data_IF_977316388755
#
_entry.id   IF_977316388755
#
_cell.length_a   1.000
_cell.length_b   1.000
_cell.length_c   1.000
_cell.angle_alpha   90.00
_cell.angle_beta   90.00
_cell.angle_gamma   90.00
#
_symmetry.space_group_name_H-M   'P 1'
#
loop_
_entity.id
_entity.type
_entity.pdbx_description
1 polymer ?
#
# COMPACT_ATOMS: atom_id res chain seq x y z
N UNK A 1 -34.20 -9.22 -27.42
CA UNK A 1 -32.94 -9.04 -26.61
C UNK A 1 -32.23 -8.07 -26.42
N UNK A 2 -31.42 -7.93 -25.85
CA UNK A 2 -30.24 -6.71 -26.12
C UNK A 2 -29.03 -7.32 -25.77
N UNK A 3 -28.70 -7.51 -26.30
CA UNK A 3 -27.22 -7.23 -26.50
C UNK A 3 -26.54 -6.98 -25.22
N UNK A 4 -26.72 -6.71 -23.91
CA UNK A 4 -25.15 -6.57 -23.53
C UNK A 4 -24.33 -6.21 -23.84
N UNK A 5 -23.75 -5.65 -24.43
CA UNK A 5 -22.28 -5.50 -24.53
C UNK A 5 -21.92 -5.73 -23.21
N UNK A 6 -21.95 -6.26 -22.23
CA UNK A 6 -21.00 -5.73 -21.34
C UNK A 6 -20.15 -5.57 -21.33
N UNK A 7 -19.59 -4.53 -21.94
CA UNK A 7 -18.23 -4.07 -21.34
C UNK A 7 -17.58 -4.49 -20.27
N UNK A 8 -17.51 -5.90 -20.13
CA UNK A 8 -17.27 -6.19 -18.28
C UNK A 8 -15.83 -5.68 -18.23
N UNK A 9 -15.56 -4.26 -17.64
CA UNK A 9 -14.25 -4.10 -16.60
C UNK A 9 -13.89 -4.81 -16.41
N UNK A 10 -12.60 -5.09 -16.42
CA UNK A 10 -12.12 -6.13 -15.52
C UNK A 10 -10.97 -4.97 -14.59
N UNK A 11 -10.60 -5.56 -13.35
CA UNK A 11 -9.80 -4.69 -12.40
C UNK A 11 -9.30 -6.30 -11.75
N UNK A 12 -7.81 -5.64 -11.41
CA UNK A 12 -7.12 -6.73 -10.34
C UNK A 12 -6.86 -6.10 -9.53
N UNK A 13 -7.20 -6.98 -8.01
CA UNK A 13 -6.92 -6.87 -6.47
C UNK A 13 -5.88 -8.05 -6.09
N UNK A 14 -4.60 -7.49 -5.61
CA UNK A 14 -3.95 -7.82 -5.27
C UNK A 14 -4.00 -7.77 -3.68
N UNK A 15 -3.33 -8.93 -2.83
CA UNK A 15 -3.59 -8.91 -1.28
C UNK A 15 -2.36 -8.96 -0.58
N UNK A 16 -1.69 -7.88 -0.48
CA UNK A 16 -0.11 -7.86 -0.14
C UNK A 16 -0.13 -8.27 1.59
N UNK A 17 -1.43 -7.96 2.44
CA UNK A 17 -1.27 -8.50 3.74
C UNK A 17 -2.76 -8.51 4.43
N UNK A 18 -2.79 -9.51 5.14
CA UNK A 18 -4.31 -9.59 5.38
C UNK A 18 -4.58 -9.76 7.13
N UNK A 19 -3.62 -9.50 7.65
CA UNK A 19 -3.92 -9.00 9.22
C UNK A 19 -2.50 -8.16 9.82
N UNK A 20 -2.95 -7.64 10.95
CA UNK A 20 -1.23 -6.94 11.45
C UNK A 20 -0.42 -7.92 12.12
N UNK A 21 0.49 -7.69 11.25
CA UNK A 21 1.95 -8.77 11.70
C UNK A 21 2.08 -9.93 10.62
N UNK A 22 1.44 -9.39 9.52
CA UNK A 22 1.61 -11.23 8.37
C UNK A 22 2.52 -10.39 7.73
N UNK A 23 3.23 -11.33 6.86
CA UNK A 23 4.34 -11.22 5.88
C UNK A 23 4.28 -9.70 5.53
N UNK A 24 5.88 -9.66 5.17
CA UNK A 24 6.16 -8.18 4.18
C UNK A 24 6.51 -8.88 2.86
N UNK A 25 6.56 -9.86 2.76
CA UNK A 25 6.91 -10.16 1.25
C UNK A 25 5.82 -10.16 0.15
N UNK A 26 4.54 -10.57 0.73
CA UNK A 26 3.57 -11.00 -0.09
C UNK A 26 3.52 -10.34 -1.25
N UNK A 27 3.33 -9.19 -0.83
CA UNK A 27 2.91 -8.32 -2.48
C UNK A 27 4.06 -7.97 -3.51
N UNK A 28 5.58 -8.50 -3.36
CA UNK A 28 6.84 -8.67 -4.19
C UNK A 28 6.33 -9.78 -5.74
N UNK A 29 5.78 -10.67 -5.52
CA UNK A 29 4.95 -11.57 -6.43
C UNK A 29 3.71 -11.30 -7.00
N UNK A 30 3.38 -10.28 -6.53
CA UNK A 30 1.74 -10.14 -7.02
C UNK A 30 2.11 -8.60 -7.71
N UNK A 31 3.16 -7.59 -7.43
CA UNK A 31 3.53 -6.68 -8.24
C UNK A 31 4.31 -6.90 -9.64
N UNK A 32 5.37 -8.05 -9.36
CA UNK A 32 5.68 -8.17 -10.31
C UNK A 32 4.76 -9.22 -11.52
N UNK A 33 3.39 -9.97 -11.48
CA UNK A 33 2.91 -10.16 -12.24
C UNK A 33 1.86 -8.92 -12.54
N UNK A 34 1.59 -8.26 -11.85
CA UNK A 34 0.77 -7.25 -12.11
C UNK A 34 1.61 -6.15 -13.11
N UNK A 35 3.01 -6.32 -13.68
CA UNK A 35 3.57 -5.22 -14.12
C UNK A 35 3.61 -5.38 -15.87
N UNK A 36 2.89 -6.21 -16.17
CA UNK A 36 2.59 -6.83 -17.58
C UNK A 36 0.98 -6.33 -17.88
N UNK A 37 0.00 -6.01 -16.70
CA UNK A 37 -1.60 -6.09 -17.06
C UNK A 37 -1.61 -4.62 -17.33
N UNK A 38 -2.15 -4.53 -18.15
CA UNK A 38 -3.11 -3.21 -18.75
C UNK A 38 -4.37 -2.44 -17.73
N UNK A 39 -5.40 -3.17 -17.75
CA UNK A 39 -6.33 -2.87 -16.92
C UNK A 39 -5.70 -2.23 -15.80
N UNK A 40 -7.04 -1.66 -14.47
CA UNK A 40 -7.09 -1.40 -13.30
C UNK A 40 -6.25 -2.02 -12.25
N UNK A 41 -5.28 -1.90 -12.19
CA UNK A 41 -4.65 -2.60 -10.31
C UNK A 41 -4.70 -1.88 -9.21
N UNK A 42 -5.16 -2.90 -8.36
CA UNK A 42 -4.84 -2.35 -6.83
C UNK A 42 -4.13 -3.38 -5.73
N UNK A 43 -2.97 -2.84 -5.10
CA UNK A 43 -2.34 -3.59 -4.27
C UNK A 43 -2.97 -3.14 -2.98
N UNK A 44 -3.73 -4.23 -2.03
CA UNK A 44 -4.51 -3.75 -1.00
C UNK A 44 -3.51 -4.50 0.22
N UNK A 45 -3.79 -4.04 1.17
CA UNK A 45 -2.87 -4.15 2.55
C UNK A 45 -3.79 -3.92 3.59
N UNK A 46 -4.38 -4.71 4.44
CA UNK A 46 -5.20 -5.13 5.90
C UNK A 46 -4.33 -5.72 6.95
N UNK A 47 -3.86 -4.35 7.44
CA UNK A 47 -2.55 -4.83 8.75
C UNK A 47 -3.09 -4.05 10.01
N UNK A 48 -4.70 -3.52 10.32
CA UNK A 48 -5.14 -2.72 11.44
C UNK A 48 -6.41 -3.68 12.19
N UNK A 49 -6.30 -3.32 13.45
CA UNK A 49 -6.85 -4.01 14.54
C UNK A 49 -7.24 -3.27 15.33
N UNK A 50 -8.17 -3.49 16.08
CA UNK A 50 -8.36 -2.25 17.28
C UNK A 50 -7.24 -2.52 18.33
N UNK A 51 -6.87 -3.04 18.13
CA UNK A 51 -5.54 -3.19 19.54
C UNK A 51 -4.33 -2.38 18.87
N UNK A 52 -4.15 -2.60 17.51
CA UNK A 52 -3.25 -1.81 17.11
C UNK A 52 -3.73 -0.57 16.69
N UNK A 53 -4.49 -0.43 16.58
CA UNK A 53 -5.24 1.80 16.18
C UNK A 53 -5.28 1.80 17.48
N UNK A 54 -5.62 0.99 18.84
CA UNK A 54 -5.29 1.68 19.97
C UNK A 54 -3.82 2.50 20.59
N UNK A 55 -3.20 1.15 19.87
CA UNK A 55 -1.29 1.91 19.99
C UNK A 55 -1.13 2.76 19.58
N UNK A 56 -1.46 2.97 17.96
CA UNK A 56 -1.21 3.75 17.14
C UNK A 56 -1.53 5.17 17.93
N UNK A 57 -2.98 5.20 17.90
CA UNK A 57 -3.59 6.64 19.02
C UNK A 57 -2.83 6.79 19.82
N UNK A 58 -2.29 5.64 21.21
CA UNK A 58 -1.61 6.45 21.86
C UNK A 58 0.20 6.85 21.73
N UNK A 59 0.68 6.56 20.13
CA UNK A 59 1.63 7.12 19.40
C UNK A 59 1.53 8.05 19.26
N UNK A 60 0.16 9.23 18.93
CA UNK A 60 0.10 9.89 18.05
C UNK A 60 -0.23 10.95 19.39
N UNK A 61 -0.93 10.56 20.40
CA UNK A 61 -1.21 11.36 21.41
C UNK A 61 0.04 12.13 22.31
N UNK A 62 1.37 11.11 22.16
CA UNK A 62 2.39 11.77 22.89
C UNK A 62 3.28 12.41 21.78
N UNK A 63 3.22 12.34 20.15
CA UNK A 63 4.19 12.64 19.07
C UNK A 63 3.17 12.91 17.99
N UNK A 64 2.70 14.31 17.95
CA UNK A 64 1.45 13.92 16.69
C UNK A 64 2.49 14.03 15.30
N UNK A 65 3.49 13.68 14.57
CA UNK A 65 3.81 12.79 13.68
C UNK A 65 3.87 11.25 13.82
N UNK A 66 3.51 10.91 14.65
CA UNK A 66 3.26 9.39 14.71
C UNK A 66 1.71 9.13 14.67
N UNK A 67 1.49 7.59 14.76
CA UNK A 67 0.29 7.38 15.10
C UNK A 67 -0.07 6.44 13.45
N UNK A 68 0.68 6.14 12.77
CA UNK A 68 0.47 5.54 11.67
C UNK A 68 1.44 4.24 11.68
N UNK A 69 0.88 3.27 11.18
CA UNK A 69 1.73 1.53 11.39
C UNK A 69 3.01 2.04 11.25
N UNK A 70 3.40 1.68 12.56
CA UNK A 70 5.22 1.21 12.72
C UNK A 70 5.87 0.59 11.80
N UNK A 71 5.06 -0.07 11.00
CA UNK A 71 5.68 -1.40 9.52
C UNK A 71 5.42 -1.06 8.49
N UNK A 72 4.95 0.19 8.33
CA UNK A 72 4.45 0.89 7.06
C UNK A 72 5.71 0.45 6.20
N UNK A 73 7.25 0.76 6.28
CA UNK A 73 8.22 1.00 5.85
C UNK A 73 8.31 -0.81 5.18
N UNK A 74 8.10 -1.65 6.11
CA UNK A 74 8.42 -2.67 5.19
C UNK A 74 7.47 -3.69 4.63
N UNK A 75 5.95 -2.97 4.58
CA UNK A 75 5.17 -3.04 3.93
C UNK A 75 5.48 -2.60 2.14
N UNK A 76 5.50 -1.43 2.34
CA UNK A 76 5.06 -0.41 0.98
C UNK A 76 6.68 -0.07 0.32
N UNK A 77 7.57 -0.17 1.33
CA UNK A 77 9.33 0.24 0.41
C UNK A 77 9.88 -0.80 -0.24
N UNK A 78 9.90 -1.96 -0.46
CA UNK A 78 10.12 -2.96 -1.46
C UNK A 78 9.13 -3.00 -2.66
N UNK A 79 8.18 -2.39 -2.68
CA UNK A 79 6.98 -2.48 -4.09
C UNK A 79 6.46 -0.75 -4.39
N UNK A 80 6.80 0.12 -3.80
CA UNK A 80 6.67 1.79 -3.77
C UNK A 80 7.11 1.76 -5.41
N UNK A 81 8.57 1.71 -5.49
CA UNK A 81 9.06 2.12 -7.11
C UNK A 81 7.96 1.59 -7.86
N UNK A 82 8.03 0.43 -7.98
CA UNK A 82 7.09 -0.43 -9.39
C UNK A 82 5.74 -0.27 -9.16
N UNK A 83 5.41 -0.01 -8.05
CA UNK A 83 3.65 0.56 -8.20
C UNK A 83 3.63 1.67 -8.75
N UNK A 84 4.36 2.63 -8.18
CA UNK A 84 4.40 4.36 -9.50
C UNK A 84 4.66 4.02 -10.54
N UNK A 85 5.57 3.24 -10.59
CA UNK A 85 6.11 3.18 -12.24
C UNK A 85 5.08 2.31 -13.14
N UNK A 86 4.52 1.01 -12.87
CA UNK A 86 3.39 0.34 -13.29
C UNK A 86 1.60 1.06 -13.04
N UNK A 87 2.05 2.11 -12.16
CA UNK A 87 0.56 2.38 -12.26
C UNK A 87 -0.38 1.58 -11.31
N UNK A 88 0.00 1.05 -9.74
CA UNK A 88 -0.20 0.07 -9.06
C UNK A 88 -0.92 0.87 -8.12
N UNK A 89 -2.17 1.15 -7.84
CA UNK A 89 -2.46 1.84 -6.68
C UNK A 89 -2.67 1.12 -5.62
N UNK A 90 -2.14 1.44 -4.35
CA UNK A 90 -1.66 1.31 -3.19
C UNK A 90 -3.03 1.68 -2.15
N UNK A 91 -3.54 0.65 -2.07
CA UNK A 91 -5.23 0.93 -0.52
C UNK A 91 -4.75 0.26 0.79
N UNK A 92 -4.97 0.94 1.52
CA UNK A 92 -4.35 0.15 3.35
C UNK A 92 -4.62 0.83 3.97
N UNK A 93 -5.15 0.52 5.21
CA UNK A 93 -5.40 1.01 6.30
C UNK A 93 -4.21 1.59 7.53
N UNK A 94 -3.06 1.32 6.82
CA UNK A 94 -1.62 1.67 7.84
C UNK A 94 -1.77 2.90 8.40
N UNK A 95 -2.54 4.07 7.57
CA UNK A 95 -2.37 4.99 8.09
C UNK A 95 -2.58 5.21 9.88
N UNK A 96 -4.22 4.08 10.05
CA UNK A 96 -4.04 3.84 11.45
C UNK A 96 -4.94 5.40 12.36
N UNK A 97 -4.19 5.80 12.96
CA UNK A 97 -4.46 6.96 13.36
C UNK A 97 -4.19 8.20 13.05
N UNK A 98 -3.14 8.35 11.96
CA UNK A 98 -2.74 9.52 11.21
C UNK A 98 -2.38 9.10 9.81
N UNK A 99 -3.50 9.20 8.87
CA UNK A 99 -3.08 8.74 7.37
C UNK A 99 -2.24 9.94 6.79
N UNK A 100 -2.62 10.97 6.96
CA UNK A 100 -1.68 12.33 6.89
C UNK A 100 -0.51 11.81 6.75
N UNK A 101 0.05 11.98 8.37
CA UNK A 101 1.61 11.32 8.73
C UNK A 101 2.13 10.07 7.47
N UNK A 102 1.18 9.02 7.29
CA UNK A 102 2.24 8.10 6.51
C UNK A 102 1.99 8.51 5.29
N UNK A 103 1.34 9.35 4.59
CA UNK A 103 1.48 9.98 3.56
C UNK A 103 2.72 10.39 3.42
N UNK A 104 3.13 10.93 4.27
CA UNK A 104 4.20 12.05 4.29
C UNK A 104 5.01 11.53 4.42
N UNK A 105 5.71 10.17 5.26
CA UNK A 105 6.03 9.51 5.31
C UNK A 105 6.37 8.61 3.95
N UNK A 106 5.39 8.28 3.52
CA UNK A 106 5.56 7.90 2.15
C UNK A 106 6.44 8.35 0.76
N UNK A 107 5.88 9.97 0.94
CA UNK A 107 7.04 10.47 -0.21
C UNK A 107 8.17 10.89 0.49
N UNK A 108 8.73 10.75 2.21
CA UNK A 108 9.83 10.65 2.02
C UNK A 108 10.54 9.86 1.49
N UNK A 109 10.28 8.81 1.39
CA UNK A 109 10.82 7.20 1.17
C UNK A 109 10.92 7.51 -0.58
N UNK A 110 10.21 7.47 -1.36
CA UNK A 110 10.51 7.78 -2.74
C UNK A 110 11.35 8.98 -2.57
N UNK A 111 11.43 9.66 -1.75
CA UNK A 111 12.35 11.52 -2.35
C UNK A 111 13.90 10.33 -1.88
N UNK A 112 14.05 9.74 -0.92
CA UNK A 112 15.30 9.79 -0.42
C UNK A 112 15.85 8.33 -1.27
N UNK A 113 15.14 7.55 -1.51
CA UNK A 113 15.48 6.24 -2.74
C UNK A 113 15.78 6.53 -3.47
N UNK A 114 17.14 5.85 -4.49
CA UNK A 114 16.88 6.45 -5.67
C UNK A 114 16.80 5.35 -6.56
N UNK A 115 15.88 6.08 -7.60
CA UNK A 115 15.19 5.25 -8.70
C UNK A 115 15.75 4.24 -8.84
N UNK A 116 15.22 3.03 -9.69
CA UNK A 116 16.09 2.15 -10.04
C UNK A 116 16.88 3.10 -11.76
N UNK A 117 16.08 3.93 -12.37
CA UNK A 117 16.55 4.08 -13.27
C UNK A 117 16.96 5.66 -13.69
N UNK A 118 17.70 5.82 -12.24
CA UNK A 118 18.62 6.84 -12.06
C UNK A 118 20.09 5.99 -12.88
N UNK A 119 20.18 5.78 -14.19
CA UNK A 119 21.48 5.20 -14.42
C UNK A 119 21.95 6.42 -15.57
#
# INVERSE_FOLDING_TARGET
MFNYVTMSKKVYIGCGAGFAGDRYDASIPIVEDFKSINEPKYLMFEVLAERTLAIAQQYRINDDTKGYSPYLDYYIKPVLEDCLEHKIKIISNMGAANPLGAAKRLSLIHISEPTRHCT
#
